data_IF_287942379687
#
_entry.id   IF_287942379687
#
_cell.length_a   1.000
_cell.length_b   1.000
_cell.length_c   1.000
_cell.angle_alpha   90.00
_cell.angle_beta   90.00
_cell.angle_gamma   90.00
#
_symmetry.space_group_name_H-M   'P 1'
#
loop_
_entity.id
_entity.type
_entity.pdbx_description
1 polymer ?
#
# COMPACT_ATOMS: atom_id res chain seq x y z
N UNK A 1 -7.33 2.68 10.34
CA UNK A 1 -5.72 2.52 9.59
C UNK A 1 -6.38 3.63 8.84
N UNK A 2 -5.22 4.47 8.44
CA UNK A 2 -4.70 5.66 7.87
C UNK A 2 -2.89 5.40 6.96
N UNK A 3 -3.09 5.48 5.89
CA UNK A 3 -2.04 5.60 4.80
C UNK A 3 -2.05 6.97 4.44
N UNK A 4 -0.90 7.25 4.02
CA UNK A 4 -0.71 8.41 2.99
C UNK A 4 0.42 7.87 1.85
N UNK A 5 -0.12 8.11 0.40
CA UNK A 5 0.58 7.72 -0.62
C UNK A 5 0.92 8.43 -1.26
N UNK A 6 2.42 8.31 -1.39
CA UNK A 6 3.06 9.73 -1.92
C UNK A 6 4.23 9.39 -3.28
N UNK A 7 4.57 10.23 -3.44
CA UNK A 7 5.05 10.84 -4.75
C UNK A 7 6.50 11.08 -4.41
N UNK A 8 7.38 10.47 -3.66
CA UNK A 8 8.61 11.18 -2.88
C UNK A 8 8.11 12.21 -1.69
N UNK A 9 8.26 13.38 -1.42
CA UNK A 9 7.41 13.46 -0.18
C UNK A 9 6.42 14.53 -0.66
N UNK A 10 5.83 14.27 -1.89
CA UNK A 10 4.43 14.69 -2.30
C UNK A 10 3.29 14.04 -1.90
N UNK A 11 2.59 14.58 -0.92
CA UNK A 11 0.86 13.56 -0.81
C UNK A 11 0.26 13.36 -2.07
N UNK A 12 -0.54 12.26 -2.53
CA UNK A 12 -0.74 12.26 -3.60
C UNK A 12 -2.36 11.32 -3.33
N UNK A 13 -3.00 10.95 -2.35
CA UNK A 13 -3.49 9.97 -1.73
C UNK A 13 -3.66 9.42 -0.14
N UNK A 14 -4.63 9.98 0.54
CA UNK A 14 -4.65 9.34 1.97
C UNK A 14 -6.05 8.28 1.92
N UNK A 15 -5.96 7.45 2.43
CA UNK A 15 -6.27 6.34 2.07
C UNK A 15 -6.97 5.83 4.10
N UNK A 16 -7.98 5.92 4.51
CA UNK A 16 -8.47 5.19 5.28
C UNK A 16 -9.27 4.29 5.14
N UNK A 17 -8.93 3.07 6.16
CA UNK A 17 -9.71 1.55 6.16
C UNK A 17 -9.86 1.60 7.53
N UNK A 18 -11.15 1.23 7.45
CA UNK A 18 -11.89 0.16 8.65
C UNK A 18 -12.43 -0.99 8.17
N UNK A 19 -11.39 -2.08 9.00
CA UNK A 19 -11.94 -3.19 8.83
C UNK A 19 -13.33 -3.98 9.87
N UNK A 20 -13.95 -3.20 10.30
CA UNK A 20 -15.37 -3.04 11.10
C UNK A 20 -16.06 -3.22 10.56
N UNK A 21 -16.12 -2.13 9.52
CA UNK A 21 -17.17 -1.67 8.71
C UNK A 21 -17.54 -2.55 7.04
N UNK A 22 -15.74 -2.41 6.99
CA UNK A 22 -15.51 -2.90 5.80
C UNK A 22 -15.44 -1.65 4.39
N UNK A 23 -15.24 -0.67 5.13
CA UNK A 23 -15.09 0.68 4.42
C UNK A 23 -13.60 1.41 4.32
N UNK A 24 -13.36 1.56 3.10
CA UNK A 24 -12.31 2.59 2.55
C UNK A 24 -12.79 3.92 1.83
N UNK A 25 -11.99 5.17 2.40
CA UNK A 25 -12.27 5.98 2.01
C UNK A 25 -10.90 6.39 1.88
N UNK A 26 -11.24 7.67 0.12
CA UNK A 26 -9.65 8.36 0.03
C UNK A 26 -10.49 9.53 -0.42
N UNK A 27 -9.08 10.11 -0.20
CA UNK A 27 -9.36 11.86 -0.30
C UNK A 27 -7.46 11.97 -0.85
N UNK A 28 -7.99 12.50 -2.78
CA UNK A 28 -6.77 12.99 -3.44
C UNK A 28 -6.42 14.03 -3.55
N UNK A 29 -5.29 14.41 -3.60
CA UNK A 29 -4.26 15.37 -3.30
C UNK A 29 -3.63 16.07 -4.85
N UNK A 30 -3.72 14.99 -5.88
CA UNK A 30 -3.38 15.35 -6.76
C UNK A 30 -4.49 15.47 -8.23
N UNK A 31 -4.86 15.65 -9.02
CA UNK A 31 -5.52 15.49 -10.16
C UNK A 31 -5.11 14.84 -11.30
N UNK A 32 -3.64 14.39 -11.02
CA UNK A 32 -3.14 13.46 -12.16
C UNK A 32 -3.63 12.15 -11.55
N UNK A 33 -4.42 11.54 -12.27
CA UNK A 33 -4.73 10.03 -12.41
C UNK A 33 -3.92 9.36 -12.61
N UNK A 34 -2.75 9.09 -12.68
CA UNK A 34 -1.74 7.94 -12.60
C UNK A 34 -0.79 8.09 -11.48
N UNK A 35 -0.90 9.60 -10.61
CA UNK A 35 -0.22 9.16 -9.45
C UNK A 35 -1.51 9.11 -8.47
N UNK A 36 -2.73 8.95 -8.82
CA UNK A 36 -3.50 8.58 -7.29
C UNK A 36 -3.64 6.73 -7.51
N UNK A 37 -3.76 6.68 -5.91
CA UNK A 37 -3.44 5.15 -5.22
C UNK A 37 -4.13 4.58 -6.20
N UNK A 38 -6.08 5.34 -6.96
CA UNK A 38 -6.74 3.92 -6.93
C UNK A 38 -6.70 4.79 -8.57
N UNK A 39 -6.38 5.64 -9.25
CA UNK A 39 -6.26 6.33 -10.37
C UNK A 39 -8.20 7.33 -10.56
N UNK A 40 -9.06 6.49 -11.60
CA UNK A 40 -10.18 7.09 -11.77
C UNK A 40 -11.29 6.64 -11.01
N UNK A 41 -11.05 5.50 -9.57
CA UNK A 41 -11.84 5.02 -9.10
C UNK A 41 -11.55 6.08 -7.97
N UNK A 42 -13.12 6.83 -7.14
CA UNK A 42 -13.42 7.71 -6.30
C UNK A 42 -13.88 6.63 -5.31
N UNK A 43 -14.62 5.64 -5.20
CA UNK A 43 -15.09 5.26 -3.84
C UNK A 43 -14.50 3.91 -4.10
N UNK A 44 -13.38 3.35 -3.92
CA UNK A 44 -12.73 2.02 -3.73
C UNK A 44 -13.43 1.00 -2.67
N UNK A 45 -13.64 0.19 -3.32
CA UNK A 45 -13.64 -0.98 -1.78
C UNK A 45 -12.55 -1.63 -1.85
N UNK A 46 -13.48 -2.53 -0.27
CA UNK A 46 -12.15 -3.15 0.60
C UNK A 46 -11.38 -4.26 -0.44
N UNK A 47 -11.55 -4.77 -1.53
CA UNK A 47 -10.84 -5.55 -2.51
C UNK A 47 -10.25 -4.98 -3.39
N UNK A 48 -10.37 -3.31 -3.29
CA UNK A 48 -9.59 -2.34 -4.15
C UNK A 48 -8.67 -2.45 -3.50
N UNK A 49 -8.38 -2.14 -2.21
CA UNK A 49 -7.34 -1.66 -1.29
C UNK A 49 -6.59 -2.68 -1.17
N UNK A 50 -7.18 -4.04 -0.86
CA UNK A 50 -6.51 -5.36 -0.72
C UNK A 50 -5.44 -5.34 -2.28
N UNK A 51 -5.86 -5.32 -3.38
CA UNK A 51 -5.24 -5.54 -4.60
C UNK A 51 -4.03 -4.45 -4.94
N UNK A 52 -4.42 -3.41 -4.17
CA UNK A 52 -3.46 -1.78 -3.94
C UNK A 52 -2.20 -2.45 -2.99
N UNK A 53 -2.59 -3.06 -2.20
CA UNK A 53 -1.54 -3.41 -1.32
C UNK A 53 -0.48 -4.73 -1.64
N UNK A 54 -1.36 -5.76 -2.49
CA UNK A 54 -0.80 -6.98 -3.37
C UNK A 54 0.11 -6.77 -4.36
N UNK A 55 -0.17 -5.69 -5.38
CA UNK A 55 0.60 -5.08 -5.87
C UNK A 55 1.85 -4.27 -5.68
N UNK A 56 1.83 -3.52 -4.34
CA UNK A 56 3.18 -2.93 -3.66
C UNK A 56 3.43 -4.13 -2.79
N UNK A 57 3.76 -5.49 -2.70
CA UNK A 57 3.95 -6.32 -2.50
C UNK A 57 4.79 -7.12 -2.63
N UNK A 58 5.43 -7.79 -2.47
CA UNK A 58 6.27 -9.28 -2.72
C UNK A 58 5.67 -10.61 -3.07
N UNK A 59 5.27 -11.11 -3.63
CA UNK A 59 4.25 -12.10 -4.02
C UNK A 59 4.97 -13.52 -3.47
N UNK A 60 4.11 -14.10 -2.39
CA UNK A 60 4.62 -15.18 -1.58
C UNK A 60 5.16 -16.50 -2.50
N UNK A 61 4.34 -16.20 -4.15
CA UNK A 61 4.86 -17.49 -4.69
C UNK A 61 6.64 -17.10 -5.35
N UNK A 62 7.01 -16.03 -5.13
CA UNK A 62 8.49 -15.61 -5.52
C UNK A 62 9.56 -16.96 -4.76
N UNK A 63 10.27 -17.60 -5.57
CA UNK A 63 11.56 -18.38 -5.53
C UNK A 63 12.22 -18.26 -4.18
N UNK A 64 12.29 -19.00 -2.92
CA UNK A 64 12.99 -18.05 -1.84
C UNK A 64 12.31 -17.40 -0.98
N UNK A 65 10.77 -17.14 -1.23
CA UNK A 65 10.02 -16.25 -0.27
C UNK A 65 10.32 -15.91 1.02
N UNK A 66 10.42 -16.96 1.66
CA UNK A 66 10.80 -17.59 3.27
C UNK A 66 11.85 -17.22 3.67
N UNK A 67 12.84 -17.64 3.17
CA UNK A 67 14.25 -17.43 3.21
C UNK A 67 14.74 -15.78 3.07
N UNK A 68 14.29 -15.43 2.24
CA UNK A 68 13.96 -13.38 1.77
C UNK A 68 13.59 -13.44 3.17
N UNK A 69 12.24 -13.31 3.44
CA UNK A 69 11.80 -12.30 4.47
C UNK A 69 12.80 -13.21 6.33
N UNK A 70 12.85 -13.98 6.08
CA UNK A 70 13.60 -14.21 7.23
C UNK A 70 14.92 -13.56 7.40
N UNK A 71 15.81 -13.58 6.36
CA UNK A 71 16.97 -12.97 6.20
C UNK A 71 16.60 -11.13 6.23
N UNK A 72 15.35 -10.77 6.06
CA UNK A 72 15.03 -9.50 6.30
C UNK A 72 14.69 -9.34 7.36
N UNK A 73 14.28 -9.90 8.61
CA UNK A 73 13.76 -9.68 9.85
C UNK A 73 12.43 -9.23 9.83
N UNK A 74 11.43 -10.00 8.49
CA UNK A 74 9.80 -9.88 8.36
C UNK A 74 9.45 -10.61 9.26
N UNK A 75 8.30 -10.85 10.20
CA UNK A 75 8.24 -11.27 10.86
C UNK A 75 6.29 -11.38 10.34
N UNK A 76 5.78 -10.66 9.78
CA UNK A 76 4.47 -10.43 9.01
C UNK A 76 4.63 -10.80 7.65
N UNK A 77 5.11 -12.32 7.04
CA UNK A 77 4.59 -12.07 5.40
C UNK A 77 3.96 -12.26 4.85
N UNK A 78 2.06 -11.68 5.59
CA UNK A 78 1.62 -10.97 4.65
C UNK A 78 1.25 -9.82 3.80
N UNK A 79 0.79 -9.70 3.09
CA UNK A 79 0.71 -8.50 1.78
C UNK A 79 1.25 -7.38 2.32
N UNK A 80 0.35 -6.83 3.83
CA UNK A 80 0.23 -5.19 4.27
C UNK A 80 1.56 -5.51 5.09
N UNK A 81 2.00 -6.56 5.96
CA UNK A 81 2.94 -6.73 6.57
C UNK A 81 3.93 -6.11 5.93
N UNK A 82 4.23 -6.50 4.81
CA UNK A 82 5.77 -6.60 4.06
C UNK A 82 5.44 -4.88 3.45
N UNK A 83 4.65 -4.92 2.77
CA UNK A 83 4.30 -3.40 2.57
C UNK A 83 4.43 -2.43 3.94
N UNK A 84 4.42 -3.02 4.81
CA UNK A 84 4.24 -2.09 5.99
C UNK A 84 6.02 -2.09 6.89
N UNK A 85 6.66 -2.76 6.26
CA UNK A 85 8.26 -3.12 6.46
C UNK A 85 9.33 -2.26 5.40
N UNK A 86 8.87 -1.86 3.99
CA UNK A 86 9.01 -1.47 3.00
C UNK A 86 8.92 -0.14 2.88
N UNK A 87 7.86 0.47 3.92
CA UNK A 87 6.95 1.90 3.79
C UNK A 87 6.59 1.78 2.18
N UNK A 88 5.83 0.72 1.92
CA UNK A 88 4.97 0.95 0.21
C UNK A 88 6.18 0.86 -1.19
N UNK A 89 7.41 1.07 -0.34
CA UNK A 89 8.21 1.49 -2.01
C UNK A 89 8.54 -0.06 -2.70
N UNK A 90 8.22 0.64 -3.92
CA UNK A 90 8.88 -0.65 -4.79
C UNK A 90 10.01 -0.47 -6.07
N UNK A 91 10.62 -0.95 -6.44
CA UNK A 91 11.90 -0.97 -7.50
C UNK A 91 11.25 -0.37 -8.35
N UNK A 92 11.97 0.37 -8.88
CA UNK A 92 11.14 1.51 -10.46
C UNK A 92 10.27 2.21 -10.30
N UNK A 93 9.87 2.76 -8.68
CA UNK A 93 9.29 3.79 -8.93
C UNK A 93 9.60 5.27 -7.68
N UNK A 94 9.07 6.13 -7.97
CA UNK A 94 8.60 7.00 -6.74
C UNK A 94 8.08 7.00 -5.52
N UNK A 95 7.16 6.31 -5.40
CA UNK A 95 6.10 6.08 -4.92
C UNK A 95 6.60 5.40 -2.98
N UNK A 96 5.99 5.79 -2.20
CA UNK A 96 6.23 5.13 -0.96
C UNK A 96 4.51 5.45 -0.15
N UNK A 97 4.74 4.40 0.62
CA UNK A 97 3.13 4.98 2.05
C UNK A 97 4.07 5.21 3.15
N UNK A 98 3.38 6.23 3.75
CA UNK A 98 3.69 6.31 5.20
C UNK A 98 2.19 6.21 5.92
N UNK A 99 2.35 4.98 7.21
CA UNK A 99 1.51 4.20 7.71
C UNK A 99 0.98 5.90 8.89
N UNK A 100 0.23 6.44 8.93
CA UNK A 100 -0.16 7.51 10.02
C UNK A 100 -0.72 7.00 11.28
N UNK A 101 -1.81 5.76 11.31
CA UNK A 101 -2.43 5.75 12.41
C UNK A 101 -2.92 3.79 11.76
N UNK A 102 -2.75 3.11 12.97
CA UNK A 102 -3.11 1.56 12.91
C UNK A 102 -4.68 1.50 13.36
#
# INVERSE_FOLDING_TARGET
MVLLYKKGDIPCTKITVDYKTDTVEIENYTEDLLDRAFGIIEHPTMKDFEEFIEDRSIPQSRYHFRTEMALLGIEDTSPLGIVKHFHGRCAGDNFCIDFLEE
#
